data_IF_767279078154
#
_entry.id   IF_767279078154
#
_cell.length_a   1.000
_cell.length_b   1.000
_cell.length_c   1.000
_cell.angle_alpha   90.00
_cell.angle_beta   90.00
_cell.angle_gamma   90.00
#
_symmetry.space_group_name_H-M   'P 1'
#
loop_
_entity.id
_entity.type
_entity.pdbx_description
1 polymer ?
#
# COMPACT_ATOMS: atom_id res chain seq x y z
N UNK A 1 -2.35 20.89 16.86
CA UNK A 1 -3.60 21.96 17.04
C UNK A 1 -4.32 21.80 15.77
N UNK A 2 -3.74 21.85 14.80
CA UNK A 2 -4.17 21.99 13.26
C UNK A 2 -4.89 20.99 12.19
N UNK A 3 -4.04 19.42 12.71
CA UNK A 3 -4.02 18.42 12.44
C UNK A 3 -5.07 18.03 12.95
N UNK A 4 -4.92 17.89 14.36
CA UNK A 4 -6.17 17.43 15.00
C UNK A 4 -7.79 17.74 14.86
N UNK A 5 -7.42 19.27 14.76
CA UNK A 5 -9.01 19.69 14.54
C UNK A 5 -9.55 19.28 12.94
N UNK A 6 -8.76 19.46 11.88
CA UNK A 6 -8.89 18.93 10.39
C UNK A 6 -10.03 17.56 10.68
N UNK A 7 -9.06 16.34 11.18
CA UNK A 7 -9.31 15.26 11.31
C UNK A 7 -10.61 15.32 12.12
N UNK A 8 -10.78 15.50 13.15
CA UNK A 8 -12.45 15.58 13.78
C UNK A 8 -12.74 16.66 12.86
N UNK A 9 -13.11 17.44 12.46
CA UNK A 9 -14.12 17.71 11.49
C UNK A 9 -14.29 17.00 10.53
N UNK A 10 -12.87 16.75 9.94
CA UNK A 10 -13.53 15.39 8.92
C UNK A 10 -14.11 14.57 8.93
N UNK A 11 -14.23 13.78 10.27
CA UNK A 11 -14.97 12.45 10.74
C UNK A 11 -16.44 12.75 10.92
N UNK A 12 -16.22 13.86 11.58
CA UNK A 12 -17.89 14.60 11.72
C UNK A 12 -18.58 14.83 10.52
N UNK A 13 -18.34 15.38 9.81
CA UNK A 13 -18.77 15.58 8.40
C UNK A 13 -18.94 14.39 8.22
N UNK A 14 -18.23 13.35 7.88
CA UNK A 14 -18.38 11.96 6.79
C UNK A 14 -19.57 11.10 7.89
N UNK A 15 -19.73 11.34 9.08
CA UNK A 15 -20.41 10.66 10.01
C UNK A 15 -22.12 11.00 9.97
N UNK A 16 -22.17 12.44 9.77
CA UNK A 16 -23.32 13.42 9.02
C UNK A 16 -24.18 13.07 7.85
N UNK A 17 -22.84 12.88 6.91
CA UNK A 17 -23.36 12.65 5.28
C UNK A 17 -23.49 10.93 5.35
N UNK A 18 -22.77 10.57 5.60
CA UNK A 18 -23.20 8.89 5.78
C UNK A 18 -24.45 8.60 6.66
N UNK A 19 -24.81 8.68 7.80
CA UNK A 19 -25.80 8.57 8.76
C UNK A 19 -27.19 9.49 7.93
N UNK A 20 -27.16 10.76 7.01
CA UNK A 20 -28.36 11.22 6.17
C UNK A 20 -28.47 10.41 4.94
N UNK A 21 -27.51 9.90 4.37
CA UNK A 21 -27.47 9.40 2.92
C UNK A 21 -26.65 10.50 1.88
N UNK A 22 -26.70 11.56 2.49
CA UNK A 22 -26.29 13.27 1.47
C UNK A 22 -25.21 13.27 0.95
N UNK A 23 -24.35 12.26 1.73
CA UNK A 23 -23.01 11.66 0.23
C UNK A 23 -22.79 11.61 -0.98
N UNK A 24 -23.93 10.78 -1.00
CA UNK A 24 -24.45 10.25 -2.48
C UNK A 24 -24.48 11.46 -3.70
N UNK A 25 -24.82 12.76 -3.07
CA UNK A 25 -25.50 13.93 -4.10
C UNK A 25 -24.03 14.39 -4.56
N UNK A 26 -22.67 13.93 -3.93
CA UNK A 26 -21.69 14.55 -4.31
C UNK A 26 -21.20 13.85 -5.40
N UNK A 27 -21.55 11.71 -5.19
CA UNK A 27 -20.85 10.96 -6.64
C UNK A 27 -21.53 11.88 -8.18
N UNK A 28 -22.25 12.11 -8.39
CA UNK A 28 -22.60 12.95 -9.67
C UNK A 28 -21.92 14.06 -9.81
N UNK A 29 -21.58 15.04 -9.30
CA UNK A 29 -20.46 16.03 -9.01
C UNK A 29 -19.28 15.36 -9.60
N UNK A 30 -18.40 14.11 -8.72
CA UNK A 30 -17.17 13.55 -8.86
C UNK A 30 -16.72 13.50 -9.75
N UNK A 31 -14.97 14.19 -9.98
CA UNK A 31 -14.15 13.88 -11.04
C UNK A 31 -13.03 12.51 -11.22
N UNK A 32 -13.30 11.59 -11.51
CA UNK A 32 -12.23 10.66 -11.50
C UNK A 32 -13.05 9.15 -10.57
N UNK A 33 -11.87 8.22 -10.82
CA UNK A 33 -12.23 6.93 -10.25
C UNK A 33 -11.47 6.81 -9.56
N UNK A 34 -12.38 7.30 -7.80
CA UNK A 34 -11.46 6.79 -7.03
C UNK A 34 -10.77 5.06 -6.82
N UNK A 35 -9.22 5.14 -5.85
CA UNK A 35 -8.79 3.82 -6.13
C UNK A 35 -8.67 3.48 -4.71
N UNK A 36 -8.40 2.71 -3.87
CA UNK A 36 -8.59 2.02 -2.53
C UNK A 36 -7.49 1.58 -2.79
N UNK A 37 -6.42 2.03 -1.35
CA UNK A 37 -5.08 1.28 -1.07
C UNK A 37 -5.20 0.37 -0.02
N UNK A 38 -4.83 -0.84 0.08
CA UNK A 38 -5.16 -1.76 1.34
C UNK A 38 -3.69 -2.21 1.35
N UNK A 39 -3.20 -3.57 2.00
CA UNK A 39 -2.54 -4.23 2.22
C UNK A 39 -2.52 -5.38 2.68
N UNK A 40 -2.65 -5.58 4.41
CA UNK A 40 -3.40 -7.11 4.65
C UNK A 40 -4.86 -6.88 4.96
N UNK A 41 -5.17 -8.24 4.78
CA UNK A 41 -6.45 -8.51 5.29
C UNK A 41 -6.35 -9.47 6.23
N UNK A 42 -6.98 -9.16 7.16
CA UNK A 42 -7.66 -9.65 8.60
C UNK A 42 -6.26 -9.79 9.57
N UNK A 43 -6.52 -10.77 10.54
CA UNK A 43 -5.53 -10.75 11.40
C UNK A 43 -4.77 -12.18 11.52
N UNK A 44 -4.32 -12.81 11.09
CA UNK A 44 -3.67 -13.80 11.25
C UNK A 44 -2.35 -14.25 12.23
N UNK A 45 -2.24 -15.21 12.85
CA UNK A 45 -0.91 -14.89 13.97
C UNK A 45 0.32 -14.79 13.14
N UNK A 46 0.18 -15.20 12.10
CA UNK A 46 1.41 -15.34 11.06
C UNK A 46 2.19 -13.85 10.59
N UNK A 47 0.80 -12.52 10.83
CA UNK A 47 1.17 -11.24 10.82
C UNK A 47 0.68 -10.08 11.95
N UNK A 48 0.59 -10.73 12.92
CA UNK A 48 0.27 -10.36 14.18
C UNK A 48 1.46 -9.32 14.38
N UNK A 49 2.66 -9.05 14.09
CA UNK A 49 3.88 -8.09 14.10
C UNK A 49 4.10 -6.89 13.00
N UNK A 50 2.88 -7.12 12.01
CA UNK A 50 2.65 -6.00 11.09
C UNK A 50 2.10 -4.81 11.92
N UNK A 51 1.79 -3.57 11.94
CA UNK A 51 1.36 -2.21 11.86
C UNK A 51 -0.37 -2.45 11.50
N UNK A 52 -0.92 -1.75 12.77
CA UNK A 52 -2.54 -1.87 12.26
C UNK A 52 -2.61 -0.72 11.20
N UNK A 53 -2.33 -0.16 10.93
CA UNK A 53 -2.56 0.60 9.55
C UNK A 53 -1.95 0.18 8.67
N UNK A 54 -1.58 -1.13 8.63
CA UNK A 54 -1.29 -1.68 7.20
C UNK A 54 -2.23 -2.48 6.87
N UNK A 55 -3.16 -3.08 8.10
CA UNK A 55 -4.40 -4.37 8.20
C UNK A 55 -5.97 -3.76 8.01
N UNK A 56 -6.37 -4.45 7.60
CA UNK A 56 -8.09 -4.17 7.54
C UNK A 56 -8.38 -5.50 7.53
N UNK A 57 -9.11 -5.59 8.85
CA UNK A 57 -9.80 -6.66 9.25
C UNK A 57 -10.62 -6.93 8.32
N UNK A 58 -11.17 -8.82 7.88
CA UNK A 58 -11.72 -9.37 7.32
C UNK A 58 -13.05 -9.10 6.99
N UNK A 59 -13.97 -9.18 8.51
CA UNK A 59 -15.06 -8.43 8.34
C UNK A 59 -15.49 -7.06 8.34
N UNK A 60 -14.61 -6.08 7.95
CA UNK A 60 -14.41 -4.74 7.60
C UNK A 60 -14.56 -4.18 6.14
N UNK A 61 -13.37 -5.36 5.63
CA UNK A 61 -13.45 -5.29 4.38
C UNK A 61 -14.91 -6.05 3.84
N UNK A 62 -15.80 -7.19 4.31
CA UNK A 62 -16.70 -7.16 3.93
C UNK A 62 -18.13 -6.31 3.89
N UNK A 63 -17.94 -5.64 5.10
CA UNK A 63 -18.96 -4.83 5.35
C UNK A 63 -18.80 -3.61 4.43
N UNK A 64 -17.94 -2.95 3.89
CA UNK A 64 -17.29 -2.27 3.12
C UNK A 64 -17.26 -2.78 1.92
N UNK A 65 -17.94 -3.67 0.93
CA UNK A 65 -17.66 -4.73 -0.13
C UNK A 65 -19.19 -4.54 -0.10
N UNK A 66 -20.00 -5.31 1.13
CA UNK A 66 -21.33 -4.54 1.06
C UNK A 66 -22.30 -3.33 1.46
N UNK A 67 -21.27 -2.38 1.69
CA UNK A 67 -21.82 -0.90 1.23
C UNK A 67 -21.73 -0.26 0.42
N UNK A 68 -20.75 -0.96 -0.18
CA UNK A 68 -20.41 -0.51 -1.80
C UNK A 68 -21.19 -1.07 -2.80
N UNK A 69 -21.38 -2.11 -3.05
CA UNK A 69 -22.63 -2.88 -3.89
C UNK A 69 -24.03 -2.50 -3.47
N UNK A 70 -24.75 -1.86 -1.70
CA UNK A 70 -26.11 -1.44 -1.57
C UNK A 70 -25.99 -0.25 -1.93
N UNK A 71 -24.80 0.74 -2.33
CA UNK A 71 -24.69 2.23 -2.97
C UNK A 71 -24.72 2.02 -4.08
N UNK A 72 -24.63 0.76 -5.62
CA UNK A 72 -24.72 0.77 -6.61
C UNK A 72 -23.54 0.65 -7.16
N UNK A 73 -22.21 0.40 -6.14
CA UNK A 73 -20.66 0.35 -7.06
C UNK A 73 -20.43 -0.86 -7.06
N UNK A 74 -19.69 -1.12 -8.41
CA UNK A 74 -19.02 -1.94 -9.40
C UNK A 74 -17.64 -2.15 -8.91
N UNK A 75 -16.64 -3.22 -8.97
CA UNK A 75 -15.72 -2.66 -9.11
C UNK A 75 -14.39 -2.71 -10.06
N UNK A 76 -13.91 -1.89 -10.27
CA UNK A 76 -12.66 -2.97 -11.57
C UNK A 76 -11.43 -2.97 -10.78
N UNK A 77 -10.80 -3.95 -12.00
CA UNK A 77 -8.90 -3.31 -11.74
C UNK A 77 -8.58 -2.50 -12.51
N UNK A 78 -7.04 -2.17 -11.85
CA UNK A 78 -6.11 -0.84 -12.23
C UNK A 78 -6.21 -1.12 -13.69
N UNK A 79 -6.09 -1.87 -14.38
CA UNK A 79 -6.06 -2.07 -15.78
C UNK A 79 -7.35 -1.43 -17.07
N UNK A 80 -8.54 -2.44 -16.26
CA UNK A 80 -9.78 -1.95 -16.55
C UNK A 80 -10.52 -0.34 -16.36
N UNK A 81 -9.97 -0.11 -15.13
CA UNK A 81 -9.77 1.56 -15.32
C UNK A 81 -9.11 1.93 -16.16
N UNK A 82 -7.63 1.70 -16.70
CA UNK A 82 -6.48 2.45 -17.56
C UNK A 82 -7.43 2.27 -18.64
N UNK A 83 -8.25 1.44 -18.89
CA UNK A 83 -8.91 0.98 -20.17
C UNK A 83 -10.07 2.41 -20.74
N UNK A 84 -10.76 2.47 -19.67
CA UNK A 84 -11.46 3.33 -19.43
C UNK A 84 -11.69 5.26 -19.70
N UNK A 85 -10.93 4.75 -19.01
CA UNK A 85 -9.81 6.26 -18.91
C UNK A 85 -9.30 6.85 -20.15
N UNK A 86 -8.86 5.87 -20.94
CA UNK A 86 -8.13 6.20 -22.56
C UNK A 86 -9.26 5.88 -23.43
N UNK A 87 -10.07 5.74 -23.37
CA UNK A 87 -11.54 5.90 -23.95
C UNK A 87 -11.96 7.38 -23.77
N UNK A 88 -11.75 8.40 -22.70
CA UNK A 88 -12.31 9.03 -21.93
C UNK A 88 -13.62 8.78 -21.40
N UNK A 89 -13.42 7.80 -20.79
CA UNK A 89 -14.65 7.36 -19.88
C UNK A 89 -14.08 7.69 -18.57
N UNK A 90 -14.97 8.14 -17.29
CA UNK A 90 -14.73 8.43 -15.94
C UNK A 90 -16.35 7.97 -15.53
N UNK A 91 -16.02 6.33 -15.23
CA UNK A 91 -17.65 6.14 -15.06
C UNK A 91 -17.52 6.51 -13.27
N UNK A 92 -19.09 6.96 -13.01
CA UNK A 92 -19.07 7.93 -11.75
C UNK A 92 -19.68 6.04 -10.91
N UNK A 93 -20.03 5.24 -11.15
CA UNK A 93 -20.53 3.88 -10.62
C UNK A 93 -19.46 2.83 -10.04
N UNK A 94 -17.98 2.92 -10.90
CA UNK A 94 -16.80 2.16 -10.47
C UNK A 94 -15.70 2.44 -9.23
N UNK A 95 -15.28 1.47 -8.40
CA UNK A 95 -14.07 1.64 -7.53
C UNK A 95 -13.08 0.97 -7.59
N UNK A 96 -11.44 1.57 -7.49
CA UNK A 96 -10.87 0.06 -7.57
C UNK A 96 -10.19 0.01 -6.29
N UNK A 97 -10.36 -1.39 -6.42
CA UNK A 97 -9.52 -2.00 -4.62
C UNK A 97 -8.35 -2.19 -5.39
N UNK A 98 -6.76 -1.62 -4.46
CA UNK A 98 -5.73 -2.24 -4.76
C UNK A 98 -4.93 -2.92 -3.64
N UNK A 99 -4.03 -3.54 -3.36
CA UNK A 99 -3.65 -4.21 -2.18
C UNK A 99 -2.13 -4.60 -2.82
N UNK A 100 -1.36 -4.10 -1.86
CA UNK A 100 0.14 -3.70 -1.93
C UNK A 100 0.80 -4.83 -1.07
N UNK A 101 2.13 -5.49 -1.84
CA UNK A 101 2.93 -6.19 -0.64
C UNK A 101 3.01 -7.30 -1.28
N UNK A 102 1.68 -8.77 -1.88
CA UNK A 102 2.17 -9.82 -2.07
C UNK A 102 1.71 -10.12 -0.50
N UNK A 103 0.66 -9.84 -0.02
CA UNK A 103 0.67 -10.88 1.07
C UNK A 103 -0.23 -12.16 0.94
N UNK A 104 -0.12 -12.88 1.74
CA UNK A 104 -1.05 -14.64 1.50
C UNK A 104 -2.12 -14.38 1.75
N UNK A 105 -2.64 -13.43 2.87
CA UNK A 105 -4.16 -13.30 2.73
C UNK A 105 -4.77 -13.00 1.99
N UNK A 106 -4.20 -12.47 1.06
CA UNK A 106 -4.83 -11.44 -0.32
C UNK A 106 -5.64 -13.12 -1.29
N UNK A 107 -4.92 -14.16 -0.94
CA UNK A 107 -5.07 -15.69 -1.31
C UNK A 107 -6.06 -16.34 -0.19
N UNK A 108 -5.79 -16.09 1.19
CA UNK A 108 -6.57 -16.96 1.45
C UNK A 108 -7.99 -16.24 2.46
N UNK A 109 -7.69 -15.31 2.00
CA UNK A 109 -9.09 -13.96 2.79
C UNK A 109 -9.57 -13.13 1.88
N UNK A 110 -8.93 -12.24 1.34
CA UNK A 110 -9.37 -11.51 0.43
C UNK A 110 -10.42 -12.35 -0.57
N UNK A 111 -9.21 -12.81 -1.64
CA UNK A 111 -10.27 -13.69 -2.65
C UNK A 111 -11.79 -14.24 -1.96
N UNK A 112 -12.01 -15.40 -1.15
CA UNK A 112 -13.21 -15.44 -0.43
C UNK A 112 -13.99 -14.21 -0.68
N UNK A 113 -13.83 -13.30 -0.20
CA UNK A 113 -14.61 -12.07 -0.17
C UNK A 113 -14.77 -11.06 -1.09
N UNK A 114 -14.05 -11.24 -2.61
CA UNK A 114 -13.91 -10.59 -3.49
C UNK A 114 -15.17 -11.58 -4.31
N UNK A 115 -14.92 -12.94 -4.06
CA UNK A 115 -16.17 -13.81 -4.68
C UNK A 115 -17.71 -13.97 -4.28
N UNK A 116 -17.43 -13.47 -2.98
CA UNK A 116 -18.71 -12.99 -1.67
C UNK A 116 -19.60 -12.17 -2.58
N UNK A 117 -18.78 -10.79 -2.76
CA UNK A 117 -19.01 -9.29 -3.26
C UNK A 117 -19.50 -9.07 -4.34
N UNK A 118 -18.71 -10.64 -5.95
CA UNK A 118 -18.87 -10.28 -6.97
C UNK A 118 -18.14 -9.00 -7.19
N UNK A 119 -16.98 -8.88 -6.65
CA UNK A 119 -15.83 -7.80 -6.75
C UNK A 119 -14.57 -8.25 -7.50
N UNK A 120 -13.94 -7.55 -7.95
CA UNK A 120 -12.16 -7.48 -8.18
C UNK A 120 -11.26 -6.66 -7.99
N UNK A 121 -10.18 -6.68 -7.92
CA UNK A 121 -9.04 -6.12 -7.03
C UNK A 121 -7.82 -6.25 -8.26
N UNK A 122 -6.99 -5.54 -7.80
CA UNK A 122 -5.52 -5.60 -7.87
C UNK A 122 -4.71 -5.99 -6.83
N UNK A 123 -3.75 -6.96 -7.55
CA UNK A 123 -2.62 -7.15 -5.83
C UNK A 123 -1.44 -6.69 -6.65
N UNK A 124 -0.45 -5.90 -5.85
CA UNK A 124 0.94 -5.57 -6.25
C UNK A 124 1.68 -6.57 -5.42
N UNK A 125 2.32 -7.16 -6.32
CA UNK A 125 3.02 -8.25 -5.35
C UNK A 125 4.76 -7.95 -6.01
N UNK A 126 5.01 -7.67 -4.54
CA UNK A 126 7.08 -7.46 -4.01
C UNK A 126 7.44 -9.38 -4.55
N UNK A 127 8.50 -9.55 -5.33
CA UNK A 127 8.64 -11.31 -5.70
C UNK A 127 9.81 -11.48 -4.90
N UNK A 128 10.83 -10.38 -4.14
CA UNK A 128 12.17 -10.80 -3.19
C UNK A 128 11.54 -12.33 -2.03
N UNK A 129 10.37 -12.04 -1.50
CA UNK A 129 10.35 -13.23 -0.67
C UNK A 129 9.63 -14.51 -0.72
N UNK A 130 9.47 -14.40 -2.25
CA UNK A 130 9.42 -15.69 -3.10
C UNK A 130 10.65 -16.55 -3.34
N UNK A 131 11.49 -15.72 -3.72
CA UNK A 131 13.13 -16.43 -3.72
C UNK A 131 13.89 -16.18 -2.13
N UNK A 132 12.90 -15.96 -0.68
CA UNK A 132 14.02 -16.25 0.30
C UNK A 132 14.47 -14.80 0.72
N UNK A 133 14.11 -13.89 0.44
CA UNK A 133 14.81 -12.33 0.32
C UNK A 133 13.46 -11.50 1.30
N UNK A 134 13.60 -11.15 2.34
CA UNK A 134 12.97 -10.55 3.18
C UNK A 134 13.38 -9.08 3.46
N UNK A 135 12.27 -7.94 2.96
CA UNK A 135 12.68 -6.53 2.88
C UNK A 135 13.24 -5.79 4.55
N UNK A 136 13.87 -5.16 4.71
CA UNK A 136 14.18 -5.10 5.88
C UNK A 136 13.00 -4.35 6.55
N UNK A 137 11.88 -4.25 5.84
CA UNK A 137 10.97 -3.16 6.73
C UNK A 137 9.84 -4.20 7.68
N UNK A 138 9.87 -5.90 7.05
CA UNK A 138 9.28 -7.00 7.99
C UNK A 138 9.83 -7.48 9.10
N UNK A 139 11.61 -7.43 8.60
CA UNK A 139 12.70 -7.38 9.69
C UNK A 139 12.37 -6.62 10.91
N UNK A 140 12.73 -4.96 10.57
CA UNK A 140 12.26 -4.01 11.80
C UNK A 140 10.69 -4.57 11.96
N UNK A 141 9.73 -4.67 11.60
CA UNK A 141 8.22 -4.82 12.58
C UNK A 141 8.50 -6.16 13.50
N UNK A 142 8.96 -7.21 12.78
CA UNK A 142 9.36 -8.46 13.65
C UNK A 142 10.07 -8.28 15.05
N UNK A 143 11.29 -7.76 14.66
CA UNK A 143 11.60 -7.39 15.86
C UNK A 143 11.19 -6.64 16.61
N UNK A 144 10.86 -5.49 16.39
CA UNK A 144 9.87 -4.42 17.07
C UNK A 144 8.63 -4.88 17.91
N UNK A 145 7.99 -5.74 16.80
CA UNK A 145 6.58 -6.49 17.85
C UNK A 145 7.64 -7.05 19.39
N UNK A 146 8.12 -7.98 18.73
CA UNK A 146 9.23 -8.95 19.91
C UNK A 146 9.80 -7.53 21.26
N UNK A 147 10.28 -7.18 21.06
CA UNK A 147 11.33 -5.73 21.79
C UNK A 147 10.50 -4.65 22.30
N UNK A 148 9.89 -4.31 21.96
CA UNK A 148 9.29 -2.57 21.67
C UNK A 148 10.30 -1.75 20.94
N UNK A 149 9.68 -0.26 21.41
CA UNK A 149 10.60 0.15 19.94
C UNK A 149 11.94 1.11 20.82
N UNK A 150 12.21 1.33 21.71
CA UNK A 150 12.95 1.81 23.04
C UNK A 150 14.05 0.37 23.24
N UNK A 151 14.35 -0.54 23.21
CA UNK A 151 14.96 -1.29 23.57
C UNK A 151 15.76 -1.95 21.72
N UNK A 152 14.94 -2.24 20.91
CA UNK A 152 15.39 -1.68 19.42
C UNK A 152 15.99 -0.49 19.69
N UNK A 153 15.83 0.80 19.71
CA UNK A 153 16.38 1.90 18.97
C UNK A 153 17.65 2.05 20.16
N UNK A 154 17.69 1.67 21.15
CA UNK A 154 19.22 1.59 21.67
C UNK A 154 20.00 0.45 21.38
N UNK A 155 19.09 -0.67 20.92
CA UNK A 155 20.43 -1.74 20.43
C UNK A 155 20.75 -0.96 18.94
N UNK A 156 20.31 -0.23 18.28
CA UNK A 156 20.64 -0.13 16.82
C UNK A 156 21.28 1.39 17.07
N UNK A 157 21.41 1.87 18.08
CA UNK A 157 22.16 3.50 18.13
C UNK A 157 23.64 3.13 19.14
N UNK A 158 23.59 1.77 19.58
CA UNK A 158 24.86 1.21 19.72
C UNK A 158 25.55 0.21 19.00
N UNK A 159 24.70 0.03 17.40
CA UNK A 159 25.64 -0.73 16.69
C UNK A 159 25.89 0.41 15.24
N UNK A 160 24.96 1.68 15.01
CA UNK A 160 25.16 2.66 14.26
C UNK A 160 26.24 3.22 14.41
N UNK A 161 26.92 4.21 13.92
CA UNK A 161 27.71 5.52 13.89
C UNK A 161 26.85 6.82 13.94
N UNK A 162 27.70 7.11 13.69
CA UNK A 162 27.46 9.37 13.71
C UNK A 162 26.04 9.89 13.95
N UNK A 163 25.41 10.39 12.99
CA UNK A 163 24.19 11.01 13.04
C UNK A 163 23.26 10.09 13.27
N UNK A 164 22.90 8.90 12.44
CA UNK A 164 21.99 7.89 12.68
C UNK A 164 21.80 7.71 14.34
N UNK A 165 23.20 7.38 14.85
CA UNK A 165 23.08 7.15 16.50
C UNK A 165 22.52 8.11 17.16
N UNK A 166 23.23 9.33 16.76
CA UNK A 166 22.79 10.36 17.48
C UNK A 166 21.10 10.91 17.55
N UNK A 167 20.23 10.46 16.56
CA UNK A 167 19.30 10.77 16.31
C UNK A 167 18.44 9.27 16.95
N UNK A 168 18.54 8.45 17.31
CA UNK A 168 18.24 7.40 18.03
C UNK A 168 18.32 7.38 19.49
N UNK A 169 19.51 8.20 19.86
CA UNK A 169 19.46 8.72 21.53
C UNK A 169 18.21 9.60 22.24
N UNK A 170 18.06 9.30 23.43
CA UNK A 170 16.78 9.88 23.71
C UNK A 170 15.59 10.01 23.04
N UNK A 171 14.99 8.52 22.40
CA UNK A 171 13.65 8.40 21.75
C UNK A 171 12.34 9.00 22.57
N UNK A 172 11.54 9.21 21.99
CA UNK A 172 10.40 10.28 22.82
C UNK A 172 9.71 9.03 23.32
N UNK A 173 8.96 9.30 24.42
CA UNK A 173 8.69 8.52 26.09
C UNK A 173 7.72 7.62 25.00
N UNK A 174 6.40 8.70 24.00
CA UNK A 174 5.36 7.78 23.21
C UNK A 174 6.15 6.82 22.49
N UNK A 175 5.39 5.57 22.56
CA UNK A 175 5.96 4.72 21.63
C UNK A 175 5.70 4.44 20.43
N UNK A 176 4.80 5.51 20.02
CA UNK A 176 4.80 5.47 18.58
C UNK A 176 4.96 6.44 18.12
N UNK A 177 5.49 7.30 18.76
CA UNK A 177 6.48 8.50 18.33
C UNK A 177 8.11 7.97 18.27
N UNK A 178 8.40 7.14 19.27
CA UNK A 178 9.75 5.92 19.01
C UNK A 178 9.35 5.52 17.67
N UNK A 179 8.78 4.83 17.60
CA UNK A 179 8.80 3.76 16.86
C UNK A 179 8.77 5.12 15.02
N UNK A 180 8.29 5.60 14.77
CA UNK A 180 8.30 6.39 13.96
C UNK A 180 9.79 7.14 13.50
N UNK A 181 10.33 7.56 14.89
CA UNK A 181 11.23 8.08 14.65
C UNK A 181 12.33 7.14 14.30
N UNK A 182 12.33 5.94 14.65
CA UNK A 182 12.98 4.84 14.24
C UNK A 182 12.99 4.68 12.82
N UNK A 183 12.40 4.34 12.31
CA UNK A 183 11.69 3.84 11.07
C UNK A 183 11.98 4.93 9.91
N UNK A 184 11.63 6.38 10.27
CA UNK A 184 12.72 7.26 9.85
C UNK A 184 14.21 7.02 9.34
N UNK A 185 15.09 7.65 10.29
CA UNK A 185 16.34 6.84 10.18
C UNK A 185 16.90 6.17 9.94
N UNK A 186 16.08 4.62 9.76
CA UNK A 186 16.73 3.47 9.49
C UNK A 186 16.31 4.29 7.55
N UNK A 187 15.33 4.51 7.53
CA UNK A 187 14.74 4.28 5.83
C UNK A 187 15.71 5.84 4.85
N UNK A 188 16.04 6.60 5.72
CA UNK A 188 16.33 7.62 5.14
C UNK A 188 17.97 8.25 5.90
N UNK A 189 18.90 7.95 6.78
CA UNK A 189 19.69 7.97 7.62
C UNK A 189 20.71 7.11 7.58
N UNK A 190 20.00 5.95 7.32
CA UNK A 190 21.24 4.72 7.32
C UNK A 190 21.23 4.29 5.83
N UNK A 191 22.76 3.82 5.20
CA UNK A 191 22.63 3.53 3.70
C UNK A 191 21.93 1.89 4.19
N UNK A 192 21.11 1.71 2.77
CA UNK A 192 20.21 0.00 2.35
C UNK A 192 21.27 -0.66 3.18
N UNK A 193 22.54 -1.27 2.56
CA UNK A 193 22.96 -2.26 2.71
C UNK A 193 23.24 -2.10 4.35
N UNK A 194 23.67 -1.11 5.17
CA UNK A 194 23.99 -0.99 6.62
C UNK A 194 22.85 -1.68 7.59
N UNK A 195 21.59 -0.62 6.64
CA UNK A 195 20.41 -0.98 7.21
C UNK A 195 19.94 -2.49 7.30
N UNK A 196 20.26 -3.29 6.19
CA UNK A 196 19.23 -4.13 5.38
C UNK A 196 20.15 -5.78 6.46
N UNK A 197 21.36 -5.35 6.65
CA UNK A 197 22.77 -6.35 7.37
C UNK A 197 22.26 -6.08 8.49
N UNK A 198 22.20 -5.31 10.02
CA UNK A 198 22.17 -4.70 10.76
C UNK A 198 20.52 -5.57 11.48
N UNK A 199 19.50 -5.01 10.68
CA UNK A 199 18.48 -5.76 11.12
C UNK A 199 18.31 -7.14 10.72
N UNK A 200 18.70 -7.90 9.18
CA UNK A 200 19.05 -9.22 9.26
C UNK A 200 19.54 -10.06 10.64
N UNK A 201 20.76 -9.33 11.21
CA UNK A 201 21.59 -9.64 12.17
C UNK A 201 20.76 -9.99 13.46
N UNK A 202 20.12 -8.78 13.71
CA UNK A 202 18.87 -8.58 14.95
C UNK A 202 18.05 -9.43 14.83
N UNK A 203 17.18 -9.71 13.60
CA UNK A 203 16.31 -10.90 13.36
C UNK A 203 16.75 -12.18 13.80
N UNK A 204 18.17 -12.39 13.39
CA UNK A 204 18.78 -13.74 13.33
C UNK A 204 19.10 -14.20 14.43
N UNK A 205 19.44 -13.06 15.25
CA UNK A 205 19.86 -13.23 16.73
C UNK A 205 18.35 -13.11 17.72
N UNK A 206 17.49 -13.10 17.02
CA UNK A 206 16.06 -13.14 17.89
C UNK A 206 14.91 -14.38 17.81
N UNK A 207 16.26 -15.49 16.88
CA UNK A 207 15.38 -16.90 16.25
C UNK A 207 14.42 -16.68 15.02
N UNK A 208 14.39 -15.47 14.02
CA UNK A 208 13.70 -14.98 12.92
C UNK A 208 14.35 -16.11 12.01
N UNK A 209 13.59 -16.70 10.79
CA UNK A 209 13.80 -17.69 9.67
C UNK A 209 13.09 -16.98 8.56
N UNK A 210 14.07 -16.22 7.81
CA UNK A 210 13.48 -15.78 6.58
C UNK A 210 12.56 -16.73 5.93
N UNK A 211 13.13 -18.08 5.48
CA UNK A 211 12.26 -18.97 4.69
C UNK A 211 11.03 -19.20 5.04
N UNK A 212 11.55 -19.18 6.59
CA UNK A 212 9.45 -19.44 7.15
C UNK A 212 8.59 -18.44 7.23
N UNK A 213 9.14 -17.05 7.43
CA UNK A 213 8.53 -15.85 7.48
C UNK A 213 8.12 -15.56 6.12
N UNK A 214 8.49 -16.01 4.54
CA UNK A 214 8.33 -16.23 3.31
C UNK A 214 6.89 -17.03 3.19
N UNK A 215 7.45 -17.73 3.35
CA UNK A 215 5.99 -19.08 3.45
C UNK A 215 4.62 -18.67 4.34
N UNK A 216 4.90 -18.04 5.69
CA UNK A 216 4.07 -17.95 6.05
C UNK A 216 3.14 -16.53 6.03
N UNK A 217 3.71 -15.73 4.98
CA UNK A 217 3.40 -14.33 5.08
C UNK A 217 2.89 -13.41 3.87
N UNK A 218 3.55 -14.27 2.89
CA UNK A 218 3.38 -13.70 1.26
C UNK A 218 3.22 -15.10 0.22
N UNK A 219 2.63 -14.28 -0.35
CA UNK A 219 2.17 -15.47 -1.80
C UNK A 219 2.98 -16.28 -1.99
N UNK A 220 2.65 -17.29 -2.77
CA UNK A 220 3.46 -18.38 -3.60
C UNK A 220 3.20 -18.17 -5.22
N UNK A 221 4.09 -18.70 -6.00
CA UNK A 221 3.62 -18.60 -7.26
C UNK A 221 2.69 -18.84 -7.49
N UNK A 222 1.76 -20.22 -6.72
CA UNK A 222 0.56 -21.17 -7.38
C UNK A 222 -0.41 -20.30 -6.36
N UNK A 223 -0.41 -19.44 -5.46
CA UNK A 223 -1.40 -18.57 -4.88
C UNK A 223 -1.36 -17.14 -5.99
N UNK A 224 -0.48 -16.71 -6.51
CA UNK A 224 -0.54 -15.80 -7.63
C UNK A 224 -1.50 -16.32 -9.37
N UNK A 225 -1.09 -17.23 -9.55
CA UNK A 225 -1.67 -18.27 -10.13
C UNK A 225 -3.61 -18.27 -9.70
N UNK A 226 -3.57 -18.80 -8.59
CA UNK A 226 -4.95 -18.79 -8.19
C UNK A 226 -5.97 -17.39 -8.25
N UNK A 227 -5.10 -16.55 -7.93
CA UNK A 227 -6.08 -15.03 -8.31
C UNK A 227 -6.10 -14.37 -9.22
N UNK A 228 -5.15 -14.82 -9.95
CA UNK A 228 -5.34 -14.44 -11.79
C UNK A 228 -6.28 -15.34 -12.43
N UNK A 229 -6.58 -16.90 -11.87
CA UNK A 229 -7.50 -17.41 -12.72
C UNK A 229 -8.87 -17.01 -12.23
N UNK A 230 -8.78 -16.09 -11.05
CA UNK A 230 -10.04 -15.93 -10.36
C UNK A 230 -10.57 -14.42 -11.16
N UNK A 231 -9.93 -13.78 -11.83
CA UNK A 231 -10.07 -12.28 -12.17
C UNK A 231 -9.50 -11.68 -11.43
N UNK A 232 -8.61 -11.69 -10.33
CA UNK A 232 -7.95 -10.89 -9.64
C UNK A 232 -6.14 -10.23 -10.58
N UNK A 233 -6.18 -9.12 -11.40
CA UNK A 233 -4.89 -8.33 -11.35
C UNK A 233 -4.07 -8.71 -10.82
N UNK A 234 -2.96 -8.71 -11.09
CA UNK A 234 -1.76 -8.90 -10.55
C UNK A 234 -0.90 -7.51 -11.17
N UNK A 235 0.31 -7.17 -10.75
CA UNK A 235 0.97 -6.08 -10.75
C UNK A 235 2.02 -6.30 -10.35
N UNK A 236 3.30 -5.20 -10.72
CA UNK A 236 4.65 -5.57 -9.89
C UNK A 236 4.84 -4.38 -9.00
N UNK A 237 6.04 -4.96 -7.78
CA UNK A 237 5.98 -4.16 -6.75
C UNK A 237 7.57 -4.27 -6.33
N UNK A 238 8.09 -4.34 -7.64
CA UNK A 238 10.07 -4.33 -7.26
C UNK A 238 10.21 -5.72 -6.52
N UNK A 239 11.37 -6.06 -6.74
CA UNK A 239 11.85 -7.06 -5.96
C UNK A 239 11.73 -6.83 -4.29
N UNK A 240 12.62 -5.96 -4.16
CA UNK A 240 13.34 -5.86 -2.16
C UNK A 240 12.52 -4.46 -1.69
N UNK A 241 11.40 -3.77 -2.48
CA UNK A 241 10.48 -2.89 -1.90
C UNK A 241 11.22 -1.92 -1.56
N UNK A 242 12.92 -1.35 -2.12
CA UNK A 242 13.50 -0.38 -2.06
C UNK A 242 12.66 0.81 -2.33
N UNK A 243 13.29 2.07 -1.53
CA UNK A 243 13.16 3.02 -2.29
C UNK A 243 13.37 3.60 -3.34
N UNK A 244 13.43 3.29 -4.18
CA UNK A 244 13.64 3.55 -6.10
C UNK A 244 14.38 4.83 -5.91
N UNK A 245 13.74 6.19 -5.38
CA UNK A 245 14.39 7.23 -6.07
C UNK A 245 16.51 7.57 -4.88
N UNK A 246 16.37 6.82 -4.33
CA UNK A 246 17.21 6.41 -3.59
C UNK A 246 18.65 5.51 -4.17
N UNK A 247 18.05 4.85 -5.55
CA UNK A 247 18.44 3.74 -6.50
C UNK A 247 19.43 4.56 -7.57
N UNK A 248 20.73 4.20 -7.93
CA UNK A 248 20.69 4.54 -9.66
C UNK A 248 20.06 3.51 -10.70
N UNK A 249 19.76 4.15 -11.45
CA UNK A 249 18.90 3.78 -12.88
C UNK A 249 18.98 2.47 -13.02
N UNK A 250 20.65 2.01 -12.93
CA UNK A 250 20.76 0.45 -13.10
C UNK A 250 20.06 -0.12 -12.17
N UNK A 251 20.30 0.00 -11.21
CA UNK A 251 19.56 -0.83 -9.95
C UNK A 251 18.08 -1.12 -9.55
N UNK A 252 17.87 0.36 -10.23
CA UNK A 252 16.03 0.75 -10.29
C UNK A 252 15.33 -0.04 -11.26
N UNK A 253 16.28 -0.65 -12.56
CA UNK A 253 15.55 -1.01 -13.89
C UNK A 253 15.82 -2.74 -13.17
N UNK A 254 17.09 -2.80 -12.17
CA UNK A 254 17.10 -4.53 -11.92
C UNK A 254 16.01 -4.72 -11.09
N UNK A 255 15.48 -3.87 -10.21
CA UNK A 255 13.99 -4.07 -9.30
C UNK A 255 13.16 -3.97 -9.95
N UNK A 256 12.54 -3.45 -10.53
CA UNK A 256 11.67 -3.35 -11.56
C UNK A 256 11.30 -4.14 -12.36
N UNK A 257 12.40 -4.60 -13.38
CA UNK A 257 12.46 -5.81 -14.35
C UNK A 257 12.40 -6.90 -13.82
N UNK A 258 13.33 -7.16 -12.58
CA UNK A 258 13.20 -8.57 -11.86
C UNK A 258 11.60 -8.66 -11.53
N UNK A 259 11.02 -7.75 -10.83
CA UNK A 259 9.47 -8.35 -10.15
C UNK A 259 8.49 -8.83 -11.45
N UNK A 260 8.65 -7.96 -12.44
CA UNK A 260 8.23 -8.17 -13.92
C UNK A 260 8.63 -9.04 -14.78
N UNK A 261 9.41 -9.59 -14.43
CA UNK A 261 9.98 -10.93 -15.26
C UNK A 261 9.16 -12.41 -14.19
N UNK A 262 9.36 -12.26 -13.13
CA UNK A 262 8.95 -13.27 -11.92
C UNK A 262 7.51 -13.29 -12.29
N UNK A 263 6.39 -12.51 -12.23
CA UNK A 263 4.87 -12.67 -12.51
C UNK A 263 4.93 -13.10 -13.94
N UNK A 264 5.76 -12.52 -14.96
CA UNK A 264 5.14 -12.95 -16.32
C UNK A 264 5.55 -14.41 -16.30
N UNK A 265 6.63 -15.12 -15.63
CA UNK A 265 7.09 -16.47 -15.25
C UNK A 265 5.91 -17.19 -15.04
N UNK A 266 5.80 -16.61 -13.87
CA UNK A 266 4.40 -17.26 -13.00
C UNK A 266 3.16 -18.13 -13.78
N UNK A 267 2.18 -16.25 -14.36
CA UNK A 267 1.38 -16.05 -14.57
C UNK A 267 1.24 -16.58 -16.26
N UNK A 268 2.17 -16.59 -17.15
CA UNK A 268 2.09 -17.18 -18.60
C UNK A 268 1.86 -15.95 -19.33
N UNK A 269 1.93 -15.10 -19.27
CA UNK A 269 1.30 -13.78 -19.99
C UNK A 269 2.03 -12.56 -19.17
N UNK A 270 1.09 -11.55 -19.87
CA UNK A 270 2.33 -9.82 -19.67
C UNK A 270 1.33 -9.04 -18.35
N UNK A 271 2.07 -8.53 -17.45
CA UNK A 271 1.84 -7.75 -16.32
C UNK A 271 2.09 -6.16 -16.62
N UNK A 272 1.19 -5.34 -16.81
CA UNK A 272 0.97 -3.45 -17.18
C UNK A 272 1.07 -2.91 -16.26
N UNK A 273 0.89 -3.42 -14.85
CA UNK A 273 0.66 -2.52 -14.22
C UNK A 273 1.67 -2.45 -12.64
N UNK A 274 1.99 -1.35 -12.27
CA UNK A 274 2.91 -1.57 -11.12
C UNK A 274 2.61 -0.33 -9.94
N UNK A 275 3.16 -0.78 -8.74
CA UNK A 275 3.10 0.32 -7.59
C UNK A 275 4.27 0.57 -6.96
N UNK A 276 4.19 1.53 -6.90
CA UNK A 276 5.72 2.51 -6.59
C UNK A 276 5.57 1.89 -4.88
N UNK A 277 7.03 1.40 -4.11
CA UNK A 277 7.28 1.17 -3.66
C UNK A 277 7.42 2.44 -2.00
N UNK A 278 6.66 2.37 -1.21
CA UNK A 278 6.00 3.79 0.06
C UNK A 278 5.49 4.54 -1.22
N UNK A 279 5.44 4.88 -2.41
CA UNK A 279 4.80 5.80 -2.78
C UNK A 279 4.55 6.96 -2.76
N UNK A 280 5.37 7.49 -2.53
CA UNK A 280 5.18 9.51 -2.02
C UNK A 280 6.10 9.96 -3.49
N UNK A 281 5.78 11.30 -3.95
CA UNK A 281 6.28 11.88 -5.10
C UNK A 281 7.83 11.86 -5.00
N UNK A 282 8.42 11.79 -3.39
CA UNK A 282 9.89 11.60 -3.54
C UNK A 282 10.88 10.48 -3.50
N UNK A 283 9.69 9.41 -3.30
CA UNK A 283 9.89 7.66 -3.44
C UNK A 283 10.58 7.01 -4.37
N UNK A 284 10.33 8.26 -5.70
CA UNK A 284 10.56 7.55 -7.31
C UNK A 284 10.94 8.50 -8.06
N UNK A 285 11.56 8.72 -8.77
CA UNK A 285 12.29 10.20 -9.53
C UNK A 285 11.95 9.52 -11.51
N UNK A 286 12.64 11.25 -11.95
CA UNK A 286 12.65 10.82 -14.09
C UNK A 286 12.90 9.51 -14.74
N UNK A 287 14.25 9.04 -13.44
CA UNK A 287 14.80 7.37 -13.65
C UNK A 287 14.01 6.22 -14.24
N UNK A 288 13.32 6.28 -12.46
CA UNK A 288 12.49 5.64 -12.10
C UNK A 288 11.07 5.10 -13.78
N UNK A 289 9.85 6.46 -14.10
CA UNK A 289 9.33 6.67 -14.79
C UNK A 289 10.01 6.51 -16.00
N UNK A 290 11.27 6.87 -16.77
CA UNK A 290 12.08 6.55 -17.72
C UNK A 290 11.77 4.74 -17.42
N UNK A 291 12.20 4.07 -16.88
CA UNK A 291 12.44 3.12 -16.43
C UNK A 291 10.89 2.11 -17.10
N UNK A 292 9.96 1.96 -16.25
CA UNK A 292 8.92 2.03 -16.10
C UNK A 292 8.18 2.18 -17.93
N UNK A 293 8.48 3.24 -18.74
CA UNK A 293 7.95 3.17 -20.16
C UNK A 293 8.96 2.44 -20.73
N UNK A 294 10.16 2.29 -20.63
CA UNK A 294 11.03 1.04 -21.46
C UNK A 294 10.73 -0.44 -21.50
N UNK A 295 10.53 -0.63 -20.36
CA UNK A 295 9.66 -2.05 -20.21
C UNK A 295 7.98 -2.18 -20.41
N UNK A 296 7.63 -1.46 -20.39
CA UNK A 296 6.05 -0.88 -21.51
C UNK A 296 5.52 -1.31 -20.12
N UNK A 297 5.07 -0.73 -18.92
CA UNK A 297 4.15 -0.54 -18.29
C UNK A 297 3.37 0.63 -19.00
N UNK A 298 1.60 0.26 -18.76
CA UNK A 298 0.78 0.86 -19.32
C UNK A 298 0.27 2.15 -17.78
N UNK A 299 0.27 1.48 -16.70
CA UNK A 299 0.16 2.47 -15.69
C UNK A 299 1.37 1.96 -14.73
N UNK A 300 1.07 2.88 -13.79
CA UNK A 300 1.91 3.12 -12.23
C UNK A 300 1.13 3.32 -11.23
N UNK A 301 1.02 3.24 -10.00
CA UNK A 301 0.26 3.76 -8.95
C UNK A 301 1.16 4.20 -7.60
N UNK A 302 0.51 5.67 -7.48
CA UNK A 302 1.08 6.29 -6.08
C UNK A 302 -0.01 5.97 -4.71
N UNK A 303 1.11 6.41 -3.65
CA UNK A 303 0.52 6.73 -2.17
C UNK A 303 -0.72 8.05 -2.30
N UNK A 304 -0.14 8.97 -3.53
CA UNK A 304 -0.20 10.06 -3.25
C UNK A 304 -2.34 10.41 -3.32
N UNK A 305 -2.57 11.46 -2.20
CA UNK A 305 -4.30 11.12 -2.15
C UNK A 305 -4.88 12.20 -3.91
N UNK A 306 -6.35 11.41 -3.88
CA UNK A 306 -6.90 11.63 -5.01
C UNK A 306 -7.76 10.84 -5.44
N UNK A 307 -8.21 11.80 -6.42
CA UNK A 307 -9.02 10.96 -7.67
C UNK A 307 -8.32 11.14 -9.17
N UNK A 308 -8.94 9.53 -9.71
CA UNK A 308 -8.09 9.35 -11.45
C UNK A 308 -9.10 9.82 -12.55
N UNK A 309 -8.90 10.86 -13.37
CA UNK A 309 -9.54 11.35 -14.40
C UNK A 309 -8.75 10.74 -15.58
N UNK A 310 -9.59 11.40 -16.66
CA UNK A 310 -8.71 11.63 -17.99
C UNK A 310 -7.85 12.27 -18.02
N UNK A 311 -7.55 13.18 -17.50
CA UNK A 311 -6.09 13.91 -17.15
C UNK A 311 -5.06 13.65 -16.55
N UNK A 312 -5.62 12.82 -15.62
CA UNK A 312 -4.34 12.17 -15.00
C UNK A 312 -3.14 11.27 -15.51
N UNK A 313 -2.19 11.44 -15.39
CA UNK A 313 -1.01 11.10 -15.46
C UNK A 313 -1.02 8.88 -15.60
N UNK A 314 -0.92 8.30 -16.34
CA UNK A 314 -1.17 6.59 -16.39
C UNK A 314 0.01 6.25 -15.22
N UNK A 315 1.27 6.42 -15.25
CA UNK A 315 2.57 6.01 -14.48
C UNK A 315 2.34 7.08 -13.28
N UNK A 316 1.60 7.70 -12.91
CA UNK A 316 1.20 8.48 -11.73
C UNK A 316 -0.25 8.52 -10.86
N UNK A 317 -0.66 7.30 -10.92
CA UNK A 317 -2.37 7.18 -10.80
C UNK A 317 -1.99 7.55 -9.02
N UNK A 318 -3.43 8.06 -8.55
CA UNK A 318 -3.81 8.54 -6.72
C UNK A 318 -4.55 7.12 -6.31
N UNK A 319 -4.28 7.32 -5.01
CA UNK A 319 -4.68 6.35 -4.12
C UNK A 319 -5.65 6.72 -3.04
N UNK A 320 -6.45 5.97 -2.41
CA UNK A 320 -6.85 6.71 -1.18
C UNK A 320 -6.60 5.42 0.25
N UNK A 321 -5.68 6.19 0.59
CA UNK A 321 -5.13 4.73 2.10
C UNK A 321 -6.31 4.75 2.69
N UNK A 322 -6.48 3.40 2.94
CA UNK A 322 -7.59 2.40 3.97
C UNK A 322 -7.00 1.52 4.74
N UNK A 323 -6.98 1.70 6.27
CA UNK A 323 -6.75 1.10 7.50
C UNK A 323 -7.52 0.93 8.15
N UNK A 324 -7.50 0.19 9.36
CA UNK A 324 -8.02 -0.27 10.59
C UNK A 324 -8.74 1.34 11.14
N UNK A 325 -7.93 2.10 11.26
CA UNK A 325 -8.42 3.43 11.75
C UNK A 325 -9.13 4.59 11.42
N UNK A 326 -9.39 4.43 10.07
CA UNK A 326 -10.56 4.97 8.81
C UNK A 326 -11.56 4.47 8.98
N UNK A 327 -12.79 5.55 9.53
CA UNK A 327 -14.05 5.07 9.44
C UNK A 327 -14.74 4.48 8.59
N UNK A 328 -15.51 3.45 8.11
CA UNK A 328 -16.08 3.53 7.12
C UNK A 328 -16.93 4.84 6.51
N UNK A 329 -17.08 5.62 7.21
CA UNK A 329 -18.49 6.69 6.60
C UNK A 329 -17.50 7.63 5.79
N UNK A 330 -15.71 7.41 6.68
CA UNK A 330 -15.56 8.32 5.90
C UNK A 330 -14.52 7.74 4.74
N UNK A 331 -14.24 6.50 4.53
CA UNK A 331 -13.91 5.91 3.29
C UNK A 331 -14.94 5.72 2.68
N UNK A 332 -15.89 5.83 2.75
CA UNK A 332 -17.07 6.16 2.05
C UNK A 332 -17.79 7.47 1.42
N UNK A 333 -17.32 8.30 1.99
CA UNK A 333 -17.36 10.07 1.67
C UNK A 333 -16.26 9.99 0.83
N UNK A 334 -15.07 9.78 0.80
CA UNK A 334 -13.66 9.52 -0.45
C UNK A 334 -14.27 9.00 -1.36
N UNK A 335 -14.69 8.00 -1.40
CA UNK A 335 -15.10 7.05 -2.66
C UNK A 335 -16.72 8.21 -3.63
N UNK A 336 -17.38 8.84 -2.71
CA UNK A 336 -18.28 9.55 -3.27
C UNK A 336 -17.73 10.82 -3.67
N UNK A 337 -16.33 11.13 -3.42
CA UNK A 337 -15.70 12.18 -4.17
C UNK A 337 -16.36 13.60 -2.96
N UNK A 338 -16.58 13.23 -2.30
CA UNK A 338 -17.33 14.66 -0.78
C UNK A 338 -15.99 15.22 -0.68
N UNK A 339 -14.68 15.18 -0.33
CA UNK A 339 -13.03 15.34 0.35
C UNK A 339 -12.55 16.54 -1.39
N UNK A 340 -12.77 15.60 -1.98
CA UNK A 340 -12.72 16.04 -3.42
C UNK A 340 -13.47 17.59 -3.97
N UNK A 341 -14.48 17.18 -3.53
CA UNK A 341 -15.75 18.27 -3.82
C UNK A 341 -15.45 19.48 -3.09
N UNK A 342 -14.96 19.52 -1.66
CA UNK A 342 -14.34 20.82 -1.12
C UNK A 342 -13.16 21.11 -1.37
N UNK A 343 -11.97 20.18 -1.51
CA UNK A 343 -10.72 20.23 -1.96
C UNK A 343 -10.98 21.48 -3.17
N UNK A 344 -11.51 20.85 -4.14
CA UNK A 344 -11.79 22.24 -5.23
C UNK A 344 -12.52 23.49 -5.10
N UNK A 345 -13.24 23.36 -3.50
CA UNK A 345 -13.51 24.88 -3.21
C UNK A 345 -12.79 25.50 -2.69
N UNK A 346 -11.67 25.01 -2.10
CA UNK A 346 -10.61 26.22 -1.15
C UNK A 346 -10.40 24.93 0.10
N UNK A 347 -11.33 24.46 0.40
CA UNK A 347 -11.16 23.87 2.03
C UNK A 347 -10.33 22.15 1.33
N UNK A 348 -9.29 22.05 1.94
CA UNK A 348 -8.62 20.41 1.89
C UNK A 348 -8.80 19.89 3.19
N UNK A 349 -9.94 18.87 2.64
CA UNK A 349 -10.17 18.21 3.52
C UNK A 349 -9.83 16.34 3.74
N UNK A 350 -8.63 16.30 2.44
CA UNK A 350 -8.12 15.22 2.15
C UNK A 350 -6.74 14.68 3.28
N UNK A 351 -6.42 13.66 3.51
CA UNK A 351 -5.76 12.75 4.79
C UNK A 351 -4.46 12.73 3.67
#
# INVERSE_FOLDING_TARGET
MKHTLKRWLRRALAATLHATGLRRLFRAQRRGVPVLMFHNVGKPASTDYIPGHMKLDDARLGELLGQLGRSGYGTLTVGQMVEALDRGECPPDRVVLTFDDGYKDNHDRLLPLLREHRATATVYVQTGPMHGHINWLHHYFWVLHRRGPHALGEELGRRLGGEAAGKLRGLPPDPVAAEYRIKRVLKYDVSAADRDRLLDEIFRAAGGNDAELARQVWLSPEDCRALDAAGVELGAHTVNHLVLSSLDRATQRAEIEGSLHDLRQWLGHDVASFAYPYGRSWDYNEDTLAVLRELGFRSAITAMPGLNDVATGRLELRRIAVSEDVPLAEILCEVDGVFDWFARRGLDLRS
#
